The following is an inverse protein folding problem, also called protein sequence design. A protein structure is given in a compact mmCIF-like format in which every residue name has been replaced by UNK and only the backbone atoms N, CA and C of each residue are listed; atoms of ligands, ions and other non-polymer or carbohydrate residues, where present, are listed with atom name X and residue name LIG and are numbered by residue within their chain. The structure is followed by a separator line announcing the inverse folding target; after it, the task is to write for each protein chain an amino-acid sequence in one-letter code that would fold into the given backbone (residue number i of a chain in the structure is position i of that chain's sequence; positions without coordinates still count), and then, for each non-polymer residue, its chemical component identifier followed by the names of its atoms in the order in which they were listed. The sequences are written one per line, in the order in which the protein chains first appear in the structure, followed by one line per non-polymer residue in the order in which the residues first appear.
data_IF_595882198659
#
_entry.id   IF_595882198659
#
_cell.length_a   1.000
_cell.length_b   1.000
_cell.length_c   1.000
_cell.angle_alpha   90.00
_cell.angle_beta   90.00
_cell.angle_gamma   90.00
#
_symmetry.space_group_name_H-M   'P 1'
#
loop_
_entity.id
_entity.type
_entity.pdbx_description
1 polymer ?
#
# COMPACT_ATOMS: atom_id res chain seq x y z
N UNK A 1 23.68 -12.31 15.12
CA UNK A 1 22.88 -12.93 14.70
C UNK A 1 22.22 -12.98 13.28
N UNK A 2 22.24 -14.06 12.48
CA UNK A 2 21.77 -14.19 11.45
C UNK A 2 20.77 -14.29 11.20
N UNK A 3 19.48 -14.05 10.32
CA UNK A 3 18.33 -13.51 9.71
C UNK A 3 18.39 -14.50 8.60
N UNK A 4 17.96 -16.05 8.74
CA UNK A 4 18.07 -16.85 7.35
C UNK A 4 16.45 -16.33 6.95
N UNK A 5 16.14 -16.01 6.12
CA UNK A 5 14.90 -15.55 5.44
C UNK A 5 14.64 -17.23 4.49
N UNK A 6 13.42 -17.64 5.28
CA UNK A 6 12.89 -18.88 4.41
C UNK A 6 12.38 -17.80 3.18
N UNK A 7 12.31 -18.17 2.13
CA UNK A 7 11.43 -18.13 1.27
C UNK A 7 10.72 -19.52 0.62
N UNK A 8 9.69 -19.48 1.37
CA UNK A 8 8.69 -20.09 0.81
C UNK A 8 8.15 -19.72 -0.67
N UNK A 9 8.08 -20.65 -1.60
CA UNK A 9 7.66 -20.28 -2.48
C UNK A 9 5.67 -20.50 -2.53
N UNK A 10 4.78 -18.82 -2.09
CA UNK A 10 3.71 -18.85 -2.19
C UNK A 10 3.34 -18.97 -3.47
N UNK A 11 2.35 -20.27 -3.62
CA UNK A 11 1.48 -21.04 -4.71
C UNK A 11 0.20 -19.95 -4.87
N UNK A 12 0.04 -19.23 -5.72
CA UNK A 12 -0.54 -18.35 -6.49
C UNK A 12 -1.57 -19.31 -6.45
N UNK A 13 -2.53 -19.11 -5.37
CA UNK A 13 -3.73 -19.62 -5.37
C UNK A 13 -5.42 -18.55 -6.15
N UNK A 14 -4.64 -18.45 -7.42
CA UNK A 14 -5.58 -17.84 -8.48
C UNK A 14 -6.64 -18.80 -9.18
N UNK A 15 -7.53 -18.67 -9.31
CA UNK A 15 -9.04 -19.65 -9.31
C UNK A 15 -8.98 -19.13 -10.78
N UNK A 16 -9.40 -20.58 -11.56
CA UNK A 16 -9.75 -19.68 -13.25
C UNK A 16 -10.51 -18.38 -13.52
N UNK A 17 -10.96 -17.84 -12.72
CA UNK A 17 -12.32 -16.89 -13.19
C UNK A 17 -10.81 -14.98 -12.30
N UNK A 18 -10.04 -15.36 -11.58
CA UNK A 18 -8.73 -14.28 -11.45
C UNK A 18 -8.71 -13.97 -12.59
N UNK A 19 -8.58 -14.52 -13.99
CA UNK A 19 -7.95 -14.21 -15.38
C UNK A 19 -8.71 -13.78 -16.33
N UNK A 20 -9.96 -12.92 -15.49
CA UNK A 20 -11.45 -12.17 -16.32
C UNK A 20 -10.38 -10.46 -16.25
N UNK A 21 -10.27 -10.83 -18.18
CA UNK A 21 -9.55 -9.54 -18.24
C UNK A 21 -10.66 -8.50 -18.22
N UNK A 22 -11.53 -8.35 -17.26
CA UNK A 22 -12.07 -7.42 -16.79
C UNK A 22 -10.95 -5.79 -16.90
N UNK A 23 -10.53 -5.44 -18.00
CA UNK A 23 -9.42 -5.16 -17.97
C UNK A 23 -9.43 -3.71 -16.74
N UNK A 24 -7.49 -4.02 -16.30
CA UNK A 24 -7.42 -3.77 -14.97
C UNK A 24 -7.55 -1.97 -15.14
N UNK A 25 -7.95 -1.18 -14.56
CA UNK A 25 -7.72 0.28 -14.71
C UNK A 25 -7.25 0.06 -14.06
N UNK A 26 -6.18 1.19 -14.49
CA UNK A 26 -4.73 1.64 -13.88
C UNK A 26 -5.30 1.89 -12.13
N UNK A 27 -4.44 1.50 -11.19
CA UNK A 27 -5.00 1.42 -9.48
C UNK A 27 -5.02 3.31 -9.84
N UNK A 28 -5.96 3.99 -9.20
CA UNK A 28 -6.06 5.51 -9.05
C UNK A 28 -4.82 5.86 -8.67
N UNK A 29 -4.28 6.44 -8.81
CA UNK A 29 -2.89 6.75 -8.15
C UNK A 29 -3.26 8.48 -7.34
N UNK A 30 -4.50 8.56 -8.18
CA UNK A 30 -4.50 10.12 -7.63
C UNK A 30 -5.90 10.14 -6.66
N UNK A 31 -5.95 11.03 -5.59
CA UNK A 31 -6.63 11.70 -4.63
C UNK A 31 -7.87 12.31 -5.16
N UNK A 32 -9.21 12.38 -5.22
CA UNK A 32 -9.70 12.73 -5.60
C UNK A 32 -9.29 14.17 -4.90
N UNK A 33 -10.01 15.16 -5.69
CA UNK A 33 -10.31 16.81 -4.52
C UNK A 33 -10.92 17.28 -3.85
N UNK A 34 -12.24 16.38 -3.59
CA UNK A 34 -13.36 15.99 -2.86
C UNK A 34 -13.00 15.82 -1.30
N UNK A 35 -11.91 14.77 -1.63
CA UNK A 35 -11.35 14.10 -0.38
C UNK A 35 -10.51 15.46 0.70
N UNK A 36 -11.67 15.81 1.67
CA UNK A 36 -10.66 16.44 2.90
C UNK A 36 -10.87 15.74 4.15
N UNK A 37 -9.71 15.74 4.69
CA UNK A 37 -9.71 15.37 6.09
C UNK A 37 -10.17 16.13 6.98
N UNK A 38 -10.50 15.45 8.01
CA UNK A 38 -11.40 16.35 9.26
C UNK A 38 -9.73 16.31 10.29
N UNK A 39 -9.49 17.36 10.86
CA UNK A 39 -8.56 17.86 12.05
C UNK A 39 -8.06 16.46 12.60
N UNK A 40 -8.92 15.48 13.06
CA UNK A 40 -8.49 14.48 13.59
C UNK A 40 -7.87 13.31 12.89
N UNK A 41 -8.47 13.01 11.59
CA UNK A 41 -7.38 13.02 10.84
C UNK A 41 -6.27 12.92 10.52
N UNK A 42 -6.22 14.25 10.02
CA UNK A 42 -4.86 15.01 9.87
C UNK A 42 -4.08 15.04 11.30
N UNK A 43 -4.08 14.92 12.59
CA UNK A 43 -3.68 14.43 13.43
C UNK A 43 -3.36 13.17 13.59
N UNK A 44 -3.59 12.49 13.54
CA UNK A 44 -3.37 10.96 13.17
C UNK A 44 -2.03 10.71 12.10
N UNK A 45 -2.17 11.57 10.88
CA UNK A 45 -0.85 11.44 10.23
C UNK A 45 -0.01 12.28 10.65
N UNK A 46 0.05 12.90 11.42
CA UNK A 46 1.24 14.15 11.58
C UNK A 46 2.00 13.10 12.52
N UNK A 47 1.29 12.56 13.60
CA UNK A 47 2.02 11.52 14.68
C UNK A 47 2.83 10.45 13.92
N UNK A 48 2.84 9.78 12.58
CA UNK A 48 3.43 9.24 11.95
C UNK A 48 4.30 9.95 10.78
N UNK A 49 4.18 11.36 10.83
CA UNK A 49 5.07 11.66 9.99
C UNK A 49 6.46 12.34 9.98
N UNK A 50 6.48 11.98 11.66
CA UNK A 50 8.11 12.68 12.23
C UNK A 50 9.49 11.54 12.12
N UNK A 51 9.31 11.15 11.48
CA UNK A 51 10.14 9.96 11.81
C UNK A 51 10.82 9.63 10.29
N UNK A 52 11.06 10.58 9.13
CA UNK A 52 11.92 9.86 8.13
C UNK A 52 13.66 10.99 8.19
N UNK A 53 14.51 10.28 9.19
CA UNK A 53 15.94 10.69 9.08
C UNK A 53 16.34 11.31 7.60
N UNK A 54 15.74 12.56 7.31
CA UNK A 54 17.08 12.72 5.72
C UNK A 54 18.61 12.04 5.74
N UNK A 55 18.39 10.67 5.43
CA UNK A 55 19.95 10.24 5.16
C UNK A 55 20.81 11.07 4.47
N UNK A 56 21.67 12.00 5.06
CA UNK A 56 22.47 12.66 4.38
C UNK A 56 23.38 11.53 3.43
#
# INVERSE_FOLDING_TARGET
MAVTVRTETVKQMCQHRDNGHRGRKAPATVVPASWKLTPQQQAFIDVFAEDEPKKQ
#
